data_IF_576846263941
#
_entry.id   IF_576846263941
#
_cell.length_a   1.000
_cell.length_b   1.000
_cell.length_c   1.000
_cell.angle_alpha   90.00
_cell.angle_beta   90.00
_cell.angle_gamma   90.00
#
_symmetry.space_group_name_H-M   'P 1'
#
loop_
_entity.id
_entity.type
_entity.pdbx_description
1 polymer ?
#
# COMPACT_ATOMS: atom_id res chain seq x y z
N UNK A 1 10.51 21.69 -17.36
CA UNK A 1 9.60 20.37 -17.33
C UNK A 1 9.50 19.41 -16.51
N UNK A 2 8.50 19.11 -16.10
CA UNK A 2 8.19 18.04 -15.21
C UNK A 2 9.00 17.09 -15.87
N UNK A 3 10.01 16.13 -14.85
CA UNK A 3 10.08 14.53 -15.39
C UNK A 3 8.71 13.77 -15.87
N UNK A 4 8.71 12.77 -16.71
CA UNK A 4 7.79 11.93 -16.32
C UNK A 4 7.42 11.81 -15.20
N UNK A 5 5.94 11.60 -14.42
CA UNK A 5 5.43 11.00 -13.47
C UNK A 5 5.66 9.90 -13.73
N UNK A 6 6.23 9.32 -12.40
CA UNK A 6 6.01 7.70 -12.37
C UNK A 6 4.92 7.13 -12.06
N UNK A 7 4.08 5.82 -13.05
CA UNK A 7 2.65 5.99 -13.51
C UNK A 7 2.32 4.88 -11.57
N UNK A 8 3.27 5.07 -10.50
CA UNK A 8 2.98 4.85 -9.83
C UNK A 8 2.38 5.96 -8.64
N UNK A 9 3.31 6.98 -8.58
CA UNK A 9 3.41 8.29 -8.44
C UNK A 9 1.59 9.04 -8.87
N UNK A 10 1.73 8.83 -10.18
CA UNK A 10 0.51 9.56 -10.78
C UNK A 10 -0.61 8.76 -10.31
N UNK A 11 -0.57 7.57 -9.90
CA UNK A 11 -2.26 7.07 -9.93
C UNK A 11 -2.38 7.33 -7.82
N UNK A 12 -1.13 7.67 -7.50
CA UNK A 12 -1.65 8.70 -6.12
C UNK A 12 -2.11 9.86 -6.12
N UNK A 13 -1.67 10.51 -7.25
CA UNK A 13 -1.88 12.17 -7.65
C UNK A 13 -3.66 12.34 -7.71
N UNK A 14 -3.49 11.32 -9.17
CA UNK A 14 -4.96 10.95 -9.49
C UNK A 14 -6.14 10.51 -8.29
N UNK A 15 -5.48 10.00 -7.32
CA UNK A 15 -6.69 9.53 -6.18
C UNK A 15 -6.63 10.61 -5.32
N UNK A 16 -5.91 11.56 -4.99
CA UNK A 16 -5.39 12.71 -4.05
C UNK A 16 -6.64 13.90 -4.64
N UNK A 17 -7.07 13.86 -5.55
CA UNK A 17 -7.54 14.95 -6.57
C UNK A 17 -9.07 14.66 -6.48
N UNK A 18 -9.59 13.18 -6.27
CA UNK A 18 -10.99 12.17 -5.80
C UNK A 18 -11.13 11.99 -4.20
N UNK A 19 -10.30 11.75 -3.67
CA UNK A 19 -10.70 11.36 -2.18
C UNK A 19 -9.62 12.00 -1.38
N UNK A 20 -9.76 12.67 -0.58
CA UNK A 20 -9.25 13.44 0.83
C UNK A 20 -8.28 12.43 1.58
N UNK A 21 -9.10 11.34 1.64
CA UNK A 21 -8.33 10.41 2.86
C UNK A 21 -8.92 8.98 2.26
N UNK A 22 -7.59 8.16 1.72
CA UNK A 22 -8.28 6.83 1.08
C UNK A 22 -8.34 5.66 2.58
N UNK A 23 -8.16 6.32 3.68
CA UNK A 23 -7.77 5.53 4.65
C UNK A 23 -9.22 4.30 5.01
N UNK A 24 -10.54 5.02 4.76
CA UNK A 24 -11.60 3.89 4.89
C UNK A 24 -12.09 3.46 4.41
N UNK A 25 -11.65 3.80 2.83
CA UNK A 25 -11.23 2.92 2.01
C UNK A 25 -10.93 1.71 1.73
N UNK A 26 -9.69 1.78 1.67
CA UNK A 26 -8.34 0.92 1.97
C UNK A 26 -9.24 -0.31 3.38
N UNK A 27 -9.24 0.23 4.59
CA UNK A 27 -9.31 -0.62 5.26
C UNK A 27 -10.66 -1.17 5.11
N UNK A 28 -11.93 -0.43 4.71
CA UNK A 28 -12.88 -1.11 4.49
C UNK A 28 -12.63 -2.32 3.35
N UNK A 29 -12.01 -2.34 2.07
CA UNK A 29 -11.54 -3.37 1.41
C UNK A 29 -10.75 -4.33 2.15
N UNK A 30 -9.85 -3.92 3.02
CA UNK A 30 -8.98 -4.88 3.84
C UNK A 30 -9.82 -5.63 5.06
N UNK A 31 -10.36 -5.37 5.41
CA UNK A 31 -12.09 -5.70 6.31
C UNK A 31 -12.81 -6.67 5.64
N UNK A 32 -13.06 -6.73 4.16
CA UNK A 32 -13.78 -7.49 3.32
C UNK A 32 -13.20 -8.52 2.69
N UNK A 33 -11.79 -8.52 2.74
CA UNK A 33 -10.90 -9.48 1.92
C UNK A 33 -10.25 -10.75 3.40
N UNK A 34 -10.08 -10.00 4.12
CA UNK A 34 -9.67 -10.56 5.32
C UNK A 34 -10.26 -10.12 6.53
N UNK A 35 -11.28 -10.61 6.80
CA UNK A 35 -12.20 -10.33 8.15
C UNK A 35 -11.43 -10.97 9.76
N UNK A 36 -10.00 -11.50 9.35
CA UNK A 36 -9.42 -11.56 10.75
C UNK A 36 -9.11 -10.44 11.05
N UNK A 37 -8.21 -9.98 10.04
CA UNK A 37 -7.67 -8.16 10.54
C UNK A 37 -8.71 -7.25 10.87
N UNK A 38 -10.21 -7.23 10.74
CA UNK A 38 -11.07 -6.69 12.08
C UNK A 38 -10.72 -6.71 13.77
N UNK A 39 -9.83 -8.08 13.60
CA UNK A 39 -9.75 -8.17 15.13
C UNK A 39 -8.10 -7.41 15.45
N UNK A 40 -7.46 -7.12 14.97
CA UNK A 40 -6.89 -6.61 14.78
C UNK A 40 -6.33 -5.21 15.44
N UNK A 41 -7.49 -4.60 15.37
CA UNK A 41 -7.54 -2.87 15.20
C UNK A 41 -8.96 -2.81 15.94
N UNK A 42 -9.21 -3.52 17.13
CA UNK A 42 -10.51 -3.33 17.67
C UNK A 42 -10.66 -2.29 19.03
N UNK A 43 -9.86 -1.33 19.00
CA UNK A 43 -9.58 -0.71 20.31
C UNK A 43 -10.38 1.07 19.49
N UNK A 44 -11.63 1.52 20.37
CA UNK A 44 -11.70 2.92 19.47
C UNK A 44 -10.80 3.46 19.65
N UNK A 45 -10.19 4.36 18.47
CA UNK A 45 -9.23 5.36 18.27
C UNK A 45 -8.19 4.87 17.31
N UNK A 46 -8.66 3.68 16.98
CA UNK A 46 -7.83 3.00 15.88
C UNK A 46 -7.62 3.31 14.43
N UNK A 47 -7.94 4.68 14.47
CA UNK A 47 -8.76 5.58 13.21
C UNK A 47 -7.03 5.81 12.84
N UNK A 48 -6.72 6.29 14.04
CA UNK A 48 -5.48 7.35 13.57
C UNK A 48 -4.28 6.51 13.27
N UNK A 49 -4.28 5.19 14.30
CA UNK A 49 -3.32 4.54 13.58
C UNK A 49 -3.28 3.77 12.35
N UNK A 50 -4.67 3.50 12.26
CA UNK A 50 -4.69 3.30 10.72
C UNK A 50 -4.42 4.20 9.55
N UNK A 51 -4.37 4.87 9.82
CA UNK A 51 -4.37 6.49 9.06
C UNK A 51 -2.65 6.28 8.59
N UNK A 52 -2.19 6.33 9.85
CA UNK A 52 -0.53 6.53 10.38
C UNK A 52 -0.09 5.94 9.70
N UNK A 53 -0.41 4.25 9.68
CA UNK A 53 0.13 3.23 9.01
C UNK A 53 0.11 2.95 7.43
N UNK A 54 -1.28 3.42 7.30
CA UNK A 54 -1.61 3.83 5.43
C UNK A 54 -0.52 5.05 5.03
N UNK A 55 -0.13 5.73 5.17
CA UNK A 55 0.56 6.98 5.12
C UNK A 55 2.21 6.17 4.87
N UNK A 56 2.41 6.05 5.93
CA UNK A 56 4.17 5.16 6.38
C UNK A 56 3.77 3.89 5.07
N UNK A 57 2.97 3.17 4.57
CA UNK A 57 2.64 2.35 3.60
C UNK A 57 3.30 3.19 2.27
N UNK A 58 2.51 4.12 2.19
CA UNK A 58 2.66 4.81 0.74
C UNK A 58 3.74 5.85 0.62
N UNK A 59 4.17 6.12 1.19
CA UNK A 59 5.47 6.97 1.38
C UNK A 59 6.86 5.82 0.89
N UNK A 60 6.35 4.52 1.86
CA UNK A 60 7.44 3.45 1.41
C UNK A 60 7.33 2.75 0.00
N UNK A 61 6.26 2.65 -0.69
CA UNK A 61 5.64 2.42 -1.99
C UNK A 61 6.43 3.61 -2.78
N UNK A 62 6.13 4.90 -2.86
CA UNK A 62 6.44 6.28 -3.24
C UNK A 62 7.59 5.50 -3.75
N UNK A 63 8.56 5.46 -2.47
CA UNK A 63 10.27 5.52 -2.59
C UNK A 63 11.09 4.36 -2.96
N UNK A 64 9.73 3.06 -3.15
CA UNK A 64 10.39 2.05 -3.57
C UNK A 64 10.27 2.14 -5.13
N UNK A 65 9.41 2.77 -5.76
CA UNK A 65 8.86 2.97 -7.12
C UNK A 65 10.08 3.80 -7.29
N UNK A 66 10.69 4.96 -7.16
CA UNK A 66 11.29 5.79 -6.96
C UNK A 66 12.66 5.85 -6.95
N UNK A 67 13.56 6.94 -6.47
CA UNK A 67 15.08 6.63 -6.48
C UNK A 67 15.65 5.45 -4.94
N UNK A 68 14.40 5.23 -4.69
CA UNK A 68 15.18 4.80 -3.50
C UNK A 68 15.54 5.08 -2.32
N UNK A 69 15.56 5.88 -1.47
CA UNK A 69 16.28 6.65 -1.07
C UNK A 69 16.03 6.36 0.92
N UNK A 70 15.21 5.53 1.10
CA UNK A 70 15.63 4.43 1.92
C UNK A 70 14.15 4.33 2.58
N UNK A 71 12.99 4.59 2.73
CA UNK A 71 11.79 4.38 3.28
C UNK A 71 11.44 2.93 2.53
N UNK A 72 11.64 2.75 1.18
CA UNK A 72 11.60 1.37 1.02
C UNK A 72 11.87 0.18 2.05
N UNK A 73 13.43 0.33 2.89
CA UNK A 73 13.66 -0.59 3.45
C UNK A 73 12.91 -1.03 4.53
N UNK A 74 11.61 0.04 4.86
CA UNK A 74 10.63 -0.38 5.94
C UNK A 74 9.86 -1.46 5.48
N UNK A 75 9.44 -1.66 4.67
CA UNK A 75 8.77 -3.16 3.82
C UNK A 75 9.72 -4.17 4.62
N UNK A 76 11.32 -4.32 4.21
CA UNK A 76 11.47 -5.31 4.80
C UNK A 76 11.28 -5.49 6.47
N UNK A 77 11.62 -4.43 7.22
CA UNK A 77 11.54 -4.38 8.55
C UNK A 77 10.32 -5.04 8.89
N UNK A 78 9.63 -4.28 8.70
CA UNK A 78 8.19 -4.25 9.08
C UNK A 78 7.39 -5.96 8.92
N UNK A 79 8.21 -6.40 7.93
CA UNK A 79 7.42 -8.28 8.38
C UNK A 79 7.88 -8.68 9.03
N UNK A 80 8.77 -8.69 9.63
CA UNK A 80 9.09 -9.37 10.87
C UNK A 80 8.00 -9.04 12.12
N UNK A 81 8.15 -7.55 12.13
CA UNK A 81 7.46 -6.97 13.28
C UNK A 81 6.16 -7.33 13.10
N UNK A 82 5.28 -7.14 12.34
CA UNK A 82 3.92 -7.72 11.84
C UNK A 82 3.34 -9.35 11.99
N UNK A 83 5.03 -10.03 11.88
CA UNK A 83 4.59 -11.68 12.37
C UNK A 83 4.68 -11.75 13.93
N UNK A 84 5.51 -10.81 14.25
CA UNK A 84 5.45 -10.93 15.84
C UNK A 84 4.17 -10.40 16.25
N UNK A 85 3.23 -9.37 15.74
CA UNK A 85 1.83 -8.88 15.73
C UNK A 85 0.49 -10.00 15.61
N UNK A 86 1.58 -11.23 14.95
CA UNK A 86 0.21 -12.48 14.49
C UNK A 86 -0.63 -11.99 12.67
N UNK A 87 0.43 -10.95 12.47
CA UNK A 87 0.22 -10.68 10.79
C UNK A 87 0.69 -11.39 9.66
N UNK A 88 0.44 -12.83 9.51
CA UNK A 88 1.25 -13.48 8.64
C UNK A 88 1.91 -12.95 7.40
N UNK A 89 3.16 -12.77 6.88
CA UNK A 89 3.88 -12.25 5.80
C UNK A 89 2.64 -12.33 4.29
N UNK A 90 2.18 -13.73 3.82
CA UNK A 90 1.15 -13.27 3.39
C UNK A 90 0.52 -12.08 2.99
N UNK A 91 -0.46 -12.45 4.13
CA UNK A 91 -1.64 -11.13 4.92
C UNK A 91 -0.76 -9.80 4.90
N UNK A 92 0.57 -9.40 5.12
CA UNK A 92 1.50 -8.41 4.87
C UNK A 92 1.73 -8.03 3.37
N UNK A 93 1.86 -8.69 2.76
CA UNK A 93 1.76 -8.75 1.31
C UNK A 93 0.52 -8.42 0.24
N UNK A 94 -0.47 -9.07 1.06
CA UNK A 94 -1.59 -8.68 0.37
C UNK A 94 -2.22 -7.24 0.40
N UNK A 95 -1.57 -6.59 1.78
CA UNK A 95 -2.03 -5.48 2.06
C UNK A 95 -1.75 -3.92 0.77
N UNK A 96 -0.51 -4.41 -0.14
CA UNK A 96 -0.35 -3.46 -0.99
C UNK A 96 -1.40 -4.04 -2.60
N UNK A 97 -1.24 -5.25 -2.48
CA UNK A 97 -2.26 -5.72 -3.54
C UNK A 97 -4.02 -4.82 -2.78
N UNK A 98 -4.56 -4.71 -1.79
CA UNK A 98 -5.63 -3.87 -1.35
C UNK A 98 -5.62 -2.64 -1.63
N UNK A 99 -4.47 -1.46 -1.45
CA UNK A 99 -3.97 -0.27 -1.94
C UNK A 99 -4.30 -0.13 -3.15
N UNK A 100 -3.49 -1.02 -4.25
CA UNK A 100 -3.57 -0.69 -5.73
C UNK A 100 -4.92 -1.36 -5.88
N UNK A 101 -6.00 -2.36 -5.36
CA UNK A 101 -7.40 -2.56 -6.05
C UNK A 101 -8.40 -1.22 -5.55
N UNK A 102 -7.95 -0.20 -4.33
CA UNK A 102 -8.51 0.61 -3.99
C UNK A 102 -8.44 2.25 -5.11
N UNK A 103 -7.04 2.55 -5.54
CA UNK A 103 -6.44 3.08 -6.19
C UNK A 103 -7.46 2.80 -7.91
N UNK A 104 -7.59 1.36 -8.15
CA UNK A 104 -8.25 0.72 -9.55
C UNK A 104 -9.16 1.22 -9.61
N UNK A 105 -10.16 0.90 -8.25
CA UNK A 105 -12.11 1.22 -7.96
C UNK A 105 -11.99 2.85 -7.96
N UNK A 106 -11.58 3.51 -7.67
CA UNK A 106 -11.34 5.06 -7.45
C UNK A 106 -10.92 5.56 -8.67
N UNK A 107 -10.38 5.10 -9.20
CA UNK A 107 -9.40 5.70 -10.54
C UNK A 107 -10.33 5.49 -11.45
N UNK A 108 -11.09 4.40 -12.09
CA UNK A 108 -12.38 3.81 -13.11
C UNK A 108 -11.50 3.96 -14.19
N UNK A 109 -11.80 5.01 -15.43
CA UNK A 109 -11.64 4.60 -16.65
C UNK A 109 -10.27 5.11 -16.83
N UNK A 110 -9.97 6.36 -15.86
CA UNK A 110 -8.28 6.86 -15.77
C UNK A 110 -7.27 5.67 -14.81
N UNK A 111 -7.64 4.66 -14.80
CA UNK A 111 -6.75 3.48 -14.43
C UNK A 111 -6.03 3.23 -16.17
N UNK A 112 -5.11 3.57 -16.15
CA UNK A 112 -4.63 3.46 -17.23
C UNK A 112 -3.71 2.08 -17.66
N UNK A 113 -3.67 0.94 -18.37
CA UNK A 113 -2.99 -0.06 -18.84
C UNK A 113 -1.54 0.59 -18.40
N UNK A 114 -0.85 1.11 -18.43
CA UNK A 114 0.46 1.61 -18.04
C UNK A 114 0.34 2.08 -16.38
N UNK A 115 -0.76 2.08 -15.56
CA UNK A 115 -0.85 2.18 -14.63
C UNK A 115 -0.70 0.98 -13.95
N UNK A 116 -1.71 -0.01 -14.94
CA UNK A 116 -1.74 -1.43 -14.42
C UNK A 116 -0.56 -1.88 -14.12
N UNK A 117 -0.05 -1.54 -15.36
CA UNK A 117 1.37 -2.44 -14.97
C UNK A 117 2.13 -2.57 -14.47
N UNK A 118 2.44 -1.08 -14.02
CA UNK A 118 3.58 -0.22 -13.02
C UNK A 118 3.12 -1.26 -11.77
N UNK A 119 1.76 -1.36 -11.09
CA UNK A 119 1.45 -1.64 -10.14
C UNK A 119 1.49 -3.36 -10.10
N UNK A 120 1.33 -3.97 -11.19
CA UNK A 120 1.54 -5.27 -11.23
C UNK A 120 2.99 -5.69 -11.33
N UNK A 121 3.90 -5.01 -11.79
CA UNK A 121 5.48 -5.12 -11.66
C UNK A 121 5.99 -4.71 -10.16
N UNK A 122 5.29 -3.70 -9.62
CA UNK A 122 5.56 -3.44 -8.17
C UNK A 122 5.52 -4.44 -7.23
N UNK A 123 4.18 -4.77 -6.67
CA UNK A 123 3.76 -5.61 -6.50
C UNK A 123 4.89 -7.24 -6.38
N UNK A 124 5.32 -7.66 -7.18
CA UNK A 124 6.49 -8.55 -7.85
C UNK A 124 7.49 -8.19 -7.03
N UNK A 125 8.11 -7.10 -7.61
CA UNK A 125 8.98 -6.64 -6.47
C UNK A 125 8.85 -6.34 -5.10
N UNK A 126 7.88 -5.96 -4.57
CA UNK A 126 7.85 -6.02 -3.36
C UNK A 126 7.89 -7.36 -2.28
N UNK A 127 6.80 -8.51 -3.10
CA UNK A 127 7.04 -9.70 -2.49
C UNK A 127 8.88 -10.37 -2.93
N UNK A 128 9.09 -10.21 -3.61
CA UNK A 128 10.71 -10.68 -3.74
C UNK A 128 11.65 -9.68 -3.07
N UNK A 129 11.49 -8.62 -2.61
CA UNK A 129 12.13 -7.78 -1.83
C UNK A 129 11.58 -8.19 -0.26
N UNK A 130 10.62 -8.45 0.53
CA UNK A 130 10.19 -9.54 1.42
C UNK A 130 10.33 -10.52 2.07
N UNK A 131 11.34 -10.86 1.03
CA UNK A 131 11.89 -12.56 1.05
C UNK A 131 13.11 -12.50 2.07
N UNK A 132 14.02 -11.27 1.62
CA UNK A 132 15.24 -10.71 2.09
C UNK A 132 15.26 -10.77 3.07
N UNK A 133 16.21 -11.80 3.95
CA UNK A 133 16.70 -11.57 5.49
C UNK A 133 17.42 -10.00 5.56
N UNK A 134 16.32 -9.06 6.84
CA UNK A 134 17.05 -8.15 6.82
C UNK A 134 18.33 -8.52 8.07
#
# INVERSE_FOLDING_TARGET
MSAPSNPIESSFELAASRCADLTPLVYQRLFEQHPETQTMFRSQGSELVMGSMLALTIEAILDFAGERQGHFRLIACEVASHDGYGTPRELFIAFFAVIRDTLRDLLGDEWSPEIAQAWDQLLVEIDAFATIPA
#
